data_IF_253030039117
#
_entry.id   IF_253030039117
#
_cell.length_a   1.000
_cell.length_b   1.000
_cell.length_c   1.000
_cell.angle_alpha   90.00
_cell.angle_beta   90.00
_cell.angle_gamma   90.00
#
_symmetry.space_group_name_H-M   'P 1'
#
loop_
_entity.id
_entity.type
_entity.pdbx_description
1 polymer ?
#
# COMPACT_ATOMS: atom_id res chain seq x y z
N UNK A 1 63.57 -19.04 -2.04
CA UNK A 1 63.11 -17.50 -2.16
C UNK A 1 61.91 -17.29 -2.44
N UNK A 2 61.21 -16.38 -1.32
CA UNK A 2 59.80 -16.32 -1.59
C UNK A 2 59.50 -14.95 -2.58
N UNK A 3 57.92 -15.00 -2.90
CA UNK A 3 57.33 -13.83 -3.64
C UNK A 3 56.08 -14.15 -4.26
N UNK A 4 55.28 -14.91 -3.60
CA UNK A 4 53.89 -13.26 -3.06
C UNK A 4 52.99 -12.09 -4.49
N UNK A 5 52.02 -12.71 -4.85
CA UNK A 5 50.67 -12.07 -4.62
C UNK A 5 50.46 -11.85 -5.79
N UNK A 6 48.88 -11.81 -6.17
CA UNK A 6 47.66 -12.12 -5.21
C UNK A 6 46.55 -11.44 -5.99
N UNK A 7 45.17 -11.81 -6.00
CA UNK A 7 43.69 -11.34 -6.50
C UNK A 7 43.11 -11.84 -7.69
N UNK A 8 42.30 -12.67 -6.72
CA UNK A 8 41.09 -13.05 -7.70
C UNK A 8 40.12 -11.83 -7.51
N UNK A 9 39.83 -10.92 -8.48
CA UNK A 9 39.09 -9.83 -8.69
C UNK A 9 37.58 -10.76 -8.72
N UNK A 10 37.15 -11.16 -7.15
CA UNK A 10 35.74 -10.98 -7.23
C UNK A 10 35.00 -9.98 -7.82
N UNK A 11 34.63 -9.93 -8.85
CA UNK A 11 33.84 -8.82 -9.33
C UNK A 11 32.17 -8.88 -8.54
N UNK A 12 32.24 -8.68 -7.01
CA UNK A 12 31.06 -8.22 -6.42
C UNK A 12 30.55 -7.26 -6.98
N UNK A 13 29.24 -7.58 -7.76
CA UNK A 13 28.62 -6.67 -8.14
C UNK A 13 27.71 -5.89 -6.71
N UNK A 14 28.05 -4.92 -6.52
CA UNK A 14 27.79 -3.71 -6.00
C UNK A 14 26.31 -3.46 -6.43
N UNK A 15 25.49 -3.86 -5.92
CA UNK A 15 23.67 -3.51 -6.03
C UNK A 15 24.27 -2.41 -4.77
N UNK A 16 24.96 -1.34 -5.55
CA UNK A 16 24.19 -0.38 -4.39
C UNK A 16 22.94 -0.31 -4.21
N UNK A 17 21.91 -0.47 -3.12
CA UNK A 17 20.35 -0.18 -3.32
C UNK A 17 20.58 1.48 -3.78
N UNK A 18 20.48 1.81 -4.96
CA UNK A 18 20.27 3.67 -5.03
C UNK A 18 18.76 4.11 -4.15
N UNK A 19 18.97 4.20 -2.54
CA UNK A 19 18.41 4.60 -1.65
C UNK A 19 18.06 6.09 -2.48
N UNK A 20 17.13 6.31 -3.25
CA UNK A 20 16.63 7.49 -3.38
C UNK A 20 15.44 7.81 -2.11
N UNK A 21 16.48 8.82 -1.45
CA UNK A 21 16.06 9.12 -0.39
C UNK A 21 14.79 10.16 -1.18
N UNK A 22 13.86 9.40 -1.65
CA UNK A 22 12.54 10.06 -1.53
C UNK A 22 11.77 10.49 -0.07
N UNK A 23 11.56 11.80 -0.38
CA UNK A 23 10.46 12.41 1.24
C UNK A 23 9.61 11.22 0.74
N UNK A 24 8.41 11.10 1.80
CA UNK A 24 7.15 10.68 1.58
C UNK A 24 6.33 11.26 0.26
N UNK A 25 5.95 10.57 -0.67
CA UNK A 25 5.73 10.73 -1.90
C UNK A 25 4.14 11.38 -1.63
N UNK A 26 3.56 10.74 -0.77
CA UNK A 26 2.52 10.62 0.20
C UNK A 26 2.37 10.90 1.54
N UNK A 27 1.41 11.95 2.16
CA UNK A 27 1.55 11.95 3.58
C UNK A 27 -0.27 11.50 3.85
N UNK A 28 -0.49 10.80 4.84
CA UNK A 28 -1.41 10.65 5.48
C UNK A 28 -1.43 10.71 7.18
N UNK A 29 -2.27 10.50 7.90
CA UNK A 29 -2.23 10.59 9.48
C UNK A 29 -1.97 9.25 9.91
N UNK A 30 -0.85 9.06 10.62
CA UNK A 30 -0.33 7.95 11.56
C UNK A 30 -1.02 7.32 12.21
N UNK A 31 -2.61 7.54 12.56
CA UNK A 31 -3.34 6.86 13.24
C UNK A 31 -4.24 6.15 12.30
N UNK A 32 -4.72 6.73 11.34
CA UNK A 32 -5.52 6.09 10.11
C UNK A 32 -4.74 5.00 9.73
N UNK A 33 -3.34 4.93 9.51
CA UNK A 33 -2.48 3.51 9.00
C UNK A 33 -2.54 2.81 9.83
N UNK A 34 -2.08 3.20 11.30
CA UNK A 34 -2.49 2.04 12.27
C UNK A 34 -3.65 1.28 12.20
N UNK A 35 -4.93 1.96 12.73
CA UNK A 35 -5.84 1.53 12.43
C UNK A 35 -6.40 0.81 11.22
N UNK A 36 -6.05 1.22 10.11
CA UNK A 36 -6.56 0.24 8.94
C UNK A 36 -5.39 -1.10 9.08
N UNK A 37 -3.99 -1.06 9.57
CA UNK A 37 -3.50 -1.97 9.72
C UNK A 37 -3.92 -3.02 10.30
N UNK A 38 -4.32 -2.79 11.98
CA UNK A 38 -5.06 -3.05 12.85
C UNK A 38 -6.43 -4.19 12.62
N UNK A 39 -6.96 -3.47 11.28
CA UNK A 39 -8.61 -3.80 11.39
C UNK A 39 -8.53 -4.68 9.89
N UNK A 40 -7.52 -4.28 8.85
CA UNK A 40 -8.01 -5.08 8.47
C UNK A 40 -6.55 -6.35 7.38
N UNK A 41 -5.76 -6.05 8.24
CA UNK A 41 -4.17 -7.01 7.75
C UNK A 41 -4.75 -7.95 7.67
N UNK A 42 -4.30 -8.99 7.13
CA UNK A 42 -4.91 -10.94 7.37
C UNK A 42 -6.17 -10.45 7.21
N UNK A 43 -7.11 -9.41 7.33
CA UNK A 43 -8.70 -9.63 6.86
C UNK A 43 -8.80 -9.21 4.90
N UNK A 44 -8.46 -8.18 4.94
CA UNK A 44 -8.76 -7.23 3.54
C UNK A 44 -7.45 -7.40 2.64
N UNK A 45 -6.48 -6.95 3.57
CA UNK A 45 -5.06 -6.98 2.68
C UNK A 45 -4.58 -8.56 3.19
N UNK A 46 -3.56 -9.10 2.50
CA UNK A 46 -2.57 -10.12 2.72
C UNK A 46 -1.97 -9.70 3.90
N UNK A 47 -1.49 -10.62 4.79
CA UNK A 47 -0.43 -10.03 5.79
C UNK A 47 0.37 -9.61 5.41
N UNK A 48 0.92 -8.46 5.80
CA UNK A 48 1.83 -7.48 5.93
C UNK A 48 2.72 -7.52 7.03
N UNK A 49 4.05 -7.76 7.40
CA UNK A 49 4.44 -7.76 8.87
C UNK A 49 4.39 -7.25 9.89
N UNK A 50 4.47 -5.44 9.54
CA UNK A 50 5.02 -4.68 9.89
C UNK A 50 3.66 -3.40 10.01
N UNK A 51 3.12 -2.67 10.72
CA UNK A 51 2.50 -1.85 10.71
C UNK A 51 3.49 -0.77 9.88
N UNK A 52 4.74 -0.25 10.06
CA UNK A 52 5.71 0.34 9.16
C UNK A 52 6.13 0.11 7.73
N UNK A 53 6.07 -1.23 7.18
CA UNK A 53 6.24 -1.58 6.26
C UNK A 53 4.53 -1.65 5.46
N UNK A 54 3.13 -2.03 6.14
CA UNK A 54 1.76 -1.33 5.80
C UNK A 54 2.24 -0.11 4.97
N UNK A 55 2.46 1.46 6.61
CA UNK A 55 2.87 2.37 6.00
C UNK A 55 3.62 3.16 4.78
N UNK A 56 4.58 2.08 4.64
CA UNK A 56 5.74 2.24 3.77
C UNK A 56 5.24 2.31 2.30
N UNK A 57 4.51 1.06 2.24
CA UNK A 57 4.19 0.73 0.77
C UNK A 57 2.87 1.80 0.37
N UNK A 58 1.82 2.12 1.11
CA UNK A 58 0.40 3.15 1.27
C UNK A 58 1.05 4.53 0.58
N UNK A 59 2.19 4.78 1.25
CA UNK A 59 2.90 6.03 1.54
C UNK A 59 3.88 6.20 0.22
N UNK A 60 4.10 4.83 -0.65
CA UNK A 60 5.11 4.61 -1.66
C UNK A 60 6.62 5.13 -1.30
N UNK A 61 7.40 4.45 -0.02
CA UNK A 61 8.23 4.28 0.09
C UNK A 61 9.16 3.19 0.08
N UNK A 62 10.35 3.34 0.16
CA UNK A 62 10.97 1.83 0.17
C UNK A 62 10.29 0.71 1.15
N UNK A 63 9.99 -0.48 0.44
CA UNK A 63 9.42 -1.47 0.84
C UNK A 63 10.06 -3.13 0.54
N UNK A 64 9.48 -3.97 0.56
CA UNK A 64 9.83 -5.40 0.47
C UNK A 64 8.88 -6.03 0.52
N UNK A 65 7.59 -5.68 0.61
CA UNK A 65 6.33 -6.60 0.84
C UNK A 65 5.35 -5.90 -0.39
N UNK A 66 4.60 -6.73 -0.74
CA UNK A 66 3.61 -5.63 -2.09
C UNK A 66 2.31 -5.64 -1.44
N UNK A 67 1.59 -4.95 -1.84
CA UNK A 67 0.09 -4.59 -1.42
C UNK A 67 -0.45 -5.10 -1.81
N UNK A 68 -1.37 -7.12 -1.74
CA UNK A 68 -2.55 -7.17 -2.34
C UNK A 68 -3.73 -7.91 -1.70
N UNK A 69 -4.59 -8.00 -1.99
CA UNK A 69 -5.75 -8.47 -1.43
C UNK A 69 -6.13 -9.83 -0.84
N UNK A 70 -6.19 -10.02 -0.03
CA UNK A 70 -7.12 -12.11 0.40
C UNK A 70 -8.37 -12.20 -0.87
N UNK A 71 -7.89 -13.47 -0.91
CA UNK A 71 -8.87 -14.37 -1.88
C UNK A 71 -10.15 -13.50 -1.95
N UNK A 72 -10.95 -12.60 -2.84
CA UNK A 72 -11.99 -12.30 -3.20
C UNK A 72 -12.16 -10.84 -1.99
N UNK A 73 -11.49 -10.19 -1.61
CA UNK A 73 -11.57 -8.83 -0.78
C UNK A 73 -11.27 -7.64 -1.78
N UNK A 74 -11.43 -8.10 -2.91
CA UNK A 74 -11.12 -6.83 -4.40
C UNK A 74 -11.80 -5.48 -4.59
N UNK A 75 -13.52 -5.73 -4.12
CA UNK A 75 -13.94 -4.26 -3.77
C UNK A 75 -13.29 -3.59 -2.37
N UNK A 76 -13.44 -4.29 -1.39
CA UNK A 76 -13.06 -3.71 0.15
C UNK A 76 -11.83 -3.46 -0.20
N UNK A 77 -10.55 -3.68 -0.78
CA UNK A 77 -9.48 -2.47 -0.86
C UNK A 77 -9.82 -1.88 -2.20
N UNK A 78 -10.18 -2.05 -3.11
CA UNK A 78 -10.61 -0.72 -3.41
C UNK A 78 -11.46 0.46 -3.17
N UNK A 79 -12.18 0.07 -2.07
CA UNK A 79 -12.82 1.07 -1.25
C UNK A 79 -12.03 1.92 -0.48
N UNK A 80 -11.09 1.24 0.42
CA UNK A 80 -10.32 1.47 0.85
C UNK A 80 -9.28 2.53 0.72
N UNK A 81 -8.48 2.21 -0.93
CA UNK A 81 -7.96 2.92 -1.70
C UNK A 81 -7.90 4.43 -2.25
N UNK A 82 -9.33 3.70 -2.75
CA UNK A 82 -10.25 5.15 -2.95
C UNK A 82 -10.66 6.09 -2.09
N UNK A 83 -11.08 5.77 -0.97
CA UNK A 83 -11.05 6.66 0.44
C UNK A 83 -9.85 7.35 0.60
N UNK A 84 -8.42 6.23 0.45
CA UNK A 84 -6.95 7.31 1.05
C UNK A 84 -6.89 8.25 0.13
N UNK A 85 -7.10 7.91 -1.21
CA UNK A 85 -6.91 9.24 -1.97
C UNK A 85 -7.70 10.43 -1.92
N UNK A 86 -9.01 10.47 -1.33
CA UNK A 86 -9.51 11.64 -1.10
C UNK A 86 -8.89 12.48 0.01
N UNK A 87 -7.93 11.88 0.71
CA UNK A 87 -7.81 12.53 1.90
C UNK A 87 -6.15 13.20 1.17
N UNK A 88 -6.01 13.03 0.03
CA UNK A 88 -4.96 13.37 -0.36
C UNK A 88 -5.40 15.20 -1.35
N UNK A 89 -4.29 15.86 -1.50
CA UNK A 89 -4.78 16.80 -2.33
C UNK A 89 -5.02 16.68 -3.67
N UNK A 90 -5.90 17.25 -4.54
CA UNK A 90 -6.32 17.06 -5.93
C UNK A 90 -5.34 16.78 -6.57
N UNK A 91 -4.62 17.33 -6.92
CA UNK A 91 -3.08 17.58 -7.62
C UNK A 91 -2.20 16.61 -7.67
N UNK A 92 -2.02 15.60 -6.90
CA UNK A 92 -1.13 14.30 -6.50
C UNK A 92 -2.08 13.35 -6.23
N UNK A 93 -3.60 13.40 -6.31
CA UNK A 93 -4.50 12.14 -6.37
C UNK A 93 -4.19 10.72 -7.70
N UNK A 94 -4.50 11.71 -8.79
CA UNK A 94 -3.60 10.78 -10.30
C UNK A 94 -2.49 10.14 -9.83
N UNK A 95 -1.67 10.88 -9.48
CA UNK A 95 -0.04 10.25 -9.92
C UNK A 95 -0.44 8.90 -8.24
N UNK A 96 -0.54 9.08 -7.27
CA UNK A 96 -0.93 8.59 -6.63
C UNK A 96 -1.31 7.30 -6.67
N UNK A 97 -2.91 7.18 -7.41
CA UNK A 97 -3.41 6.15 -8.21
C UNK A 97 -2.54 5.09 -9.16
N UNK A 98 -2.06 5.95 -9.76
CA UNK A 98 -1.17 5.23 -10.96
C UNK A 98 0.12 4.17 -10.14
N UNK A 99 0.65 4.86 -8.92
CA UNK A 99 1.61 3.84 -8.30
C UNK A 99 1.00 3.20 -7.38
N UNK A 100 -0.16 2.93 -6.63
CA UNK A 100 -0.88 2.00 -6.02
C UNK A 100 -1.72 1.25 -6.55
N UNK A 101 -1.91 1.45 -7.73
CA UNK A 101 -2.23 0.34 -8.78
C UNK A 101 -1.79 -0.09 -9.10
N UNK A 102 -0.29 0.34 -9.43
CA UNK A 102 1.07 -0.25 -9.90
C UNK A 102 1.47 -1.31 -8.81
N UNK A 103 1.59 -1.00 -7.61
CA UNK A 103 1.71 -1.53 -6.46
C UNK A 103 0.90 -2.74 -6.20
N UNK A 104 -0.50 -2.75 -6.25
CA UNK A 104 -1.64 -3.61 -6.03
C UNK A 104 -2.23 -4.70 -7.80
N UNK A 105 -0.60 -4.48 -8.60
CA UNK A 105 -1.07 -4.88 -9.78
C UNK A 105 -2.97 -4.87 -10.51
N UNK A 106 -3.16 -4.05 -10.21
CA UNK A 106 -4.43 -2.84 -10.49
C UNK A 106 -4.70 -2.58 -11.41
N UNK A 107 -5.80 -2.24 -12.32
CA UNK A 107 -6.27 -0.75 -12.83
C UNK A 107 -6.74 0.48 -12.46
N UNK A 108 -6.39 1.47 -12.95
CA UNK A 108 -6.83 2.90 -11.57
C UNK A 108 -8.05 3.02 -11.76
N UNK A 109 -8.65 3.00 -13.00
CA UNK A 109 -9.72 2.89 -13.25
C UNK A 109 -11.01 1.93 -12.71
N UNK A 110 -10.54 0.73 -11.98
CA UNK A 110 -10.85 0.21 -11.10
C UNK A 110 -10.87 0.46 -9.87
N UNK A 111 -9.84 0.75 -9.21
CA UNK A 111 -10.20 2.02 -7.91
C UNK A 111 -11.11 3.02 -7.87
N UNK A 112 -10.84 3.84 -8.83
CA UNK A 112 -11.64 5.07 -9.34
C UNK A 112 -13.37 4.92 -9.03
N UNK A 113 -13.68 3.94 -10.24
CA UNK A 113 -14.64 3.85 -10.40
C UNK A 113 -15.80 2.76 -9.81
N UNK A 114 -14.89 1.42 -9.59
CA UNK A 114 -15.62 0.05 -9.49
C UNK A 114 -15.37 -0.28 -7.90
N UNK A 115 -15.27 0.45 -7.23
CA UNK A 115 -14.78 0.38 -5.48
C UNK A 115 -16.38 0.30 -4.55
N UNK A 116 -17.50 0.41 -5.32
CA UNK A 116 -18.98 0.40 -5.05
C UNK A 116 -19.34 -0.88 -5.51
N UNK A 117 -18.80 -1.86 -5.80
CA UNK A 117 -19.06 -3.22 -6.75
C UNK A 117 -18.96 -4.31 -5.24
N UNK A 118 -19.77 -5.47 -5.26
CA UNK A 118 -19.36 -6.15 -4.19
C UNK A 118 -18.56 -7.19 -4.37
N UNK A 119 -17.70 -7.66 -3.23
CA UNK A 119 -16.85 -9.07 -3.36
C UNK A 119 -17.87 -10.07 -2.91
N UNK A 120 -18.87 -10.42 -2.64
CA UNK A 120 -19.75 -10.82 -1.99
C UNK A 120 -21.45 -10.81 -1.71
N UNK A 121 -22.71 -11.35 -1.81
CA UNK A 121 -23.65 -10.46 -1.36
C UNK A 121 -23.91 -11.31 0.20
N UNK A 122 -22.79 -11.17 1.03
CA UNK A 122 -22.69 -11.57 2.86
C UNK A 122 -22.84 -10.45 3.40
N UNK A 123 -23.55 -10.68 3.85
CA UNK A 123 -24.20 -9.78 5.17
C UNK A 123 -22.10 -9.20 6.19
N UNK A 124 -21.54 -10.35 6.09
CA UNK A 124 -19.34 -10.23 6.44
C UNK A 124 -19.01 -8.86 5.45
N UNK A 125 -19.32 -9.13 4.59
CA UNK A 125 -18.85 -7.99 3.47
C UNK A 125 -19.70 -6.93 3.71
N UNK A 126 -21.26 -6.44 4.00
CA UNK A 126 -21.88 -5.26 4.24
C UNK A 126 -21.01 -4.27 5.41
N UNK A 127 -20.79 -5.24 6.97
CA UNK A 127 -20.07 -5.37 7.62
C UNK A 127 -18.95 -4.73 7.56
N UNK A 128 -17.95 -5.55 7.01
CA UNK A 128 -16.55 -4.87 6.61
C UNK A 128 -16.73 -3.60 5.96
N UNK A 129 -17.73 -3.48 4.88
CA UNK A 129 -17.84 -2.06 3.77
C UNK A 129 -18.23 -0.79 4.86
N UNK A 130 -18.89 -1.09 5.96
CA UNK A 130 -19.51 -0.05 6.68
C UNK A 130 -18.38 -0.13 7.91
N UNK A 131 -18.05 -0.68 8.39
CA UNK A 131 -16.19 -0.39 8.88
C UNK A 131 -15.51 0.43 8.66
N UNK A 132 -15.14 0.33 7.18
CA UNK A 132 -14.15 1.17 6.15
C UNK A 132 -14.99 2.76 5.95
N UNK A 133 -16.45 2.97 5.87
CA UNK A 133 -17.29 4.33 6.12
C UNK A 133 -16.64 4.55 7.54
N UNK A 134 -17.48 3.89 8.15
CA UNK A 134 -16.96 4.83 9.48
C UNK A 134 -15.60 4.75 10.13
N UNK A 135 -14.26 4.04 9.71
CA UNK A 135 -12.78 4.57 10.06
C UNK A 135 -12.69 6.26 9.19
N UNK A 136 -13.20 5.70 7.83
CA UNK A 136 -12.74 7.17 6.71
C UNK A 136 -13.59 8.78 7.38
N UNK A 137 -14.49 8.39 8.02
CA UNK A 137 -15.71 9.56 8.57
C UNK A 137 -14.54 10.10 10.30
N UNK A 138 -13.85 10.01 10.41
CA UNK A 138 -13.02 10.50 11.29
C UNK A 138 -12.13 11.02 10.66
N UNK A 139 -11.53 10.80 10.26
CA UNK A 139 -10.31 11.53 8.77
C UNK A 139 -10.55 12.35 8.02
N UNK A 140 -12.06 11.86 6.94
CA UNK A 140 -12.61 12.97 6.32
C UNK A 140 -12.97 14.41 6.93
N UNK A 141 -12.03 15.52 6.36
CA UNK A 141 -12.30 16.96 7.18
C UNK A 141 -14.14 17.59 6.35
N UNK A 142 -14.63 17.75 7.92
CA UNK A 142 -15.95 18.16 7.30
C UNK A 142 -16.19 19.75 6.16
#
# INVERSE_FOLDING_TARGET
>A
MANGQDGHKDNTNNFSPIVSKVENDYHFPDDLMEELYESFNGKIFKNITTPEEFKSIITHRSHIDYLSECSQKRMLMYKILHDLSLLLPEDIRATWFEDIAKECGYKVENINKKYKGSDSVTEEYRKKMEQIRHLFRKYSRT
#
